data_IF_338926688033
#
_entry.id   IF_338926688033
#
_cell.length_a   1.000
_cell.length_b   1.000
_cell.length_c   1.000
_cell.angle_alpha   90.00
_cell.angle_beta   90.00
_cell.angle_gamma   90.00
#
_symmetry.space_group_name_H-M   'P 1'
#
loop_
_entity.id
_entity.type
_entity.pdbx_description
1 polymer ?
#
# COMPACT_ATOMS: atom_id res chain seq x y z
N UNK A 1 -1.14 -5.69 -7.39
CA UNK A 1 0.42 -5.58 -7.35
C UNK A 1 0.66 -4.18 -6.80
N UNK A 2 1.48 -3.15 -6.33
CA UNK A 2 2.21 -2.28 -6.48
C UNK A 2 2.47 -1.80 -8.19
N UNK A 3 2.69 -0.51 -8.27
CA UNK A 3 3.15 -0.31 -9.62
C UNK A 3 4.45 -0.88 -10.33
N UNK A 4 4.57 -0.27 -11.22
CA UNK A 4 5.78 -0.69 -11.83
C UNK A 4 6.20 0.40 -12.68
N UNK A 5 7.31 0.18 -13.48
CA UNK A 5 7.64 1.75 -14.49
C UNK A 5 6.35 2.02 -16.01
N UNK A 6 5.47 0.73 -15.74
CA UNK A 6 4.62 1.27 -17.32
C UNK A 6 3.15 1.23 -16.48
N UNK A 7 3.26 0.97 -15.58
CA UNK A 7 1.85 1.33 -15.09
C UNK A 7 1.72 2.69 -14.04
N UNK A 8 0.31 3.18 -13.63
CA UNK A 8 0.21 3.77 -12.74
C UNK A 8 1.18 4.02 -11.57
N UNK A 9 1.46 5.44 -11.13
CA UNK A 9 2.02 4.78 -9.79
C UNK A 9 0.90 4.26 -7.89
N UNK A 10 1.34 3.09 -7.30
CA UNK A 10 0.61 2.97 -6.58
C UNK A 10 -0.43 3.75 -5.73
N UNK A 11 0.24 5.21 -5.73
CA UNK A 11 -0.04 6.02 -4.66
C UNK A 11 -1.72 6.78 -5.91
N UNK A 12 -1.57 6.81 -7.12
CA UNK A 12 -2.42 6.98 -8.28
C UNK A 12 -3.39 5.80 -8.06
N UNK A 13 -3.15 4.77 -8.33
CA UNK A 13 -4.00 3.48 -8.00
C UNK A 13 -4.64 3.46 -6.64
N UNK A 14 -4.70 4.07 -6.00
CA UNK A 14 -5.02 4.42 -3.85
C UNK A 14 -6.30 4.98 -4.45
N UNK A 15 -6.20 6.20 -5.07
CA UNK A 15 -6.92 7.24 -5.27
C UNK A 15 -7.72 6.87 -6.38
N UNK A 16 -7.80 6.37 -7.52
CA UNK A 16 -8.64 6.04 -8.20
C UNK A 16 -9.31 4.75 -7.81
N UNK A 17 -8.75 4.14 -6.69
CA UNK A 17 -9.63 2.83 -5.99
C UNK A 17 -11.02 3.76 -4.89
N UNK A 18 -10.22 4.41 -4.58
CA UNK A 18 -11.03 5.25 -3.33
C UNK A 18 -12.32 5.84 -4.00
N UNK A 19 -11.83 6.59 -5.32
CA UNK A 19 -12.67 7.48 -5.96
C UNK A 19 -13.63 6.61 -7.26
N UNK A 20 -14.56 5.83 -6.38
CA UNK A 20 -15.14 4.60 -7.16
C UNK A 20 -16.78 5.81 -7.57
N UNK A 21 -17.15 6.87 -7.02
CA UNK A 21 -18.33 7.51 -7.08
C UNK A 21 -19.52 6.76 -7.38
N UNK A 22 -20.15 6.68 -8.08
CA UNK A 22 -21.59 5.97 -8.72
C UNK A 22 -21.25 4.53 -9.53
N UNK A 23 -19.89 4.30 -10.01
CA UNK A 23 -19.61 3.69 -10.70
C UNK A 23 -19.33 2.14 -10.12
N UNK A 24 -20.51 1.73 -10.15
CA UNK A 24 -20.71 0.13 -9.67
C UNK A 24 -19.86 -1.11 -9.71
N UNK A 25 -18.48 -1.29 -11.00
CA UNK A 25 -17.70 -2.03 -11.48
C UNK A 25 -16.12 -1.42 -10.25
N UNK A 26 -16.23 -0.14 -10.44
CA UNK A 26 -14.72 0.12 -9.38
C UNK A 26 -15.24 -0.19 -8.01
N UNK A 27 -16.68 0.30 -7.62
CA UNK A 27 -17.48 -0.21 -6.07
C UNK A 27 -17.11 -1.69 -6.05
N UNK A 28 -17.22 -2.48 -6.85
CA UNK A 28 -17.10 -4.00 -6.80
C UNK A 28 -15.93 -4.73 -6.42
N UNK A 29 -14.88 -3.45 -7.80
CA UNK A 29 -13.43 -3.64 -7.26
C UNK A 29 -13.05 -3.34 -5.84
N UNK A 30 -13.00 -2.67 -5.73
CA UNK A 30 -12.88 -1.89 -3.82
C UNK A 30 -12.94 -2.76 -3.02
N UNK A 31 -14.49 -3.40 -2.92
CA UNK A 31 -14.99 -4.47 -2.27
C UNK A 31 -14.04 -5.49 -1.71
N UNK A 32 -14.00 -6.03 -2.98
CA UNK A 32 -13.32 -7.54 -3.23
C UNK A 32 -12.01 -7.05 -2.53
N UNK A 33 -10.85 -6.13 -2.91
CA UNK A 33 -9.60 -5.85 -3.07
C UNK A 33 -9.61 -5.84 -1.50
N UNK A 34 -10.66 -4.94 -0.87
CA UNK A 34 -10.16 -4.66 0.38
C UNK A 34 -10.79 -6.35 1.40
N UNK A 35 -11.62 -6.83 0.84
CA UNK A 35 -12.22 -8.17 1.37
C UNK A 35 -10.82 -9.01 1.54
N UNK A 36 -10.11 -9.24 0.50
CA UNK A 36 -9.04 -10.42 0.35
C UNK A 36 -7.83 -9.68 0.90
N UNK A 37 -7.38 -8.22 0.98
CA UNK A 37 -6.50 -7.66 1.78
C UNK A 37 -7.05 -7.76 3.69
N UNK A 38 -8.20 -7.79 3.82
CA UNK A 38 -8.23 -7.99 4.88
C UNK A 38 -8.58 -9.66 6.08
N UNK A 39 -8.19 -10.53 5.07
CA UNK A 39 -8.32 -11.91 5.09
C UNK A 39 -6.63 -12.42 5.30
N UNK A 40 -6.41 -11.42 3.79
CA UNK A 40 -4.37 -11.88 3.58
C UNK A 40 -3.68 -11.49 4.80
N UNK A 41 -3.87 -10.16 5.59
CA UNK A 41 -2.95 -9.51 6.13
C UNK A 41 -3.69 -9.23 7.76
N UNK A 42 -4.31 -10.10 7.98
CA UNK A 42 -5.31 -9.90 9.73
C UNK A 42 -4.45 -10.45 10.78
N UNK A 43 -4.36 -10.01 12.16
CA UNK A 43 -3.41 -11.29 12.58
C UNK A 43 -3.38 -12.21 12.69
N UNK A 44 -2.82 -13.45 12.53
CA UNK A 44 -2.83 -14.74 13.13
C UNK A 44 -4.02 -14.83 14.39
N UNK A 45 -4.80 -15.78 13.72
CA UNK A 45 -5.36 -16.05 15.47
C UNK A 45 -5.99 -14.87 15.82
N UNK A 46 -6.71 -13.64 14.92
CA UNK A 46 -7.51 -12.95 15.25
C UNK A 46 -9.20 -13.39 15.17
N UNK A 47 -9.48 -13.00 16.18
CA UNK A 47 -11.34 -13.38 16.25
C UNK A 47 -12.03 -12.53 15.06
N UNK A 48 -12.99 -13.24 14.20
CA UNK A 48 -14.12 -12.96 13.34
C UNK A 48 -14.03 -11.42 13.71
N UNK A 49 -14.27 -10.77 14.87
CA UNK A 49 -14.97 -9.46 15.11
C UNK A 49 -13.52 -8.71 14.86
N UNK A 50 -12.73 -9.08 15.37
CA UNK A 50 -11.25 -7.99 14.76
C UNK A 50 -10.70 -7.91 13.62
N UNK A 51 -11.37 -8.88 12.21
CA UNK A 51 -11.43 -9.01 11.20
C UNK A 51 -12.13 -8.23 10.78
N UNK A 52 -13.29 -8.66 11.12
CA UNK A 52 -14.23 -7.27 10.53
C UNK A 52 -13.95 -5.42 10.93
N UNK A 53 -13.04 -5.41 11.75
CA UNK A 53 -13.09 -4.35 12.60
C UNK A 53 -11.87 -4.07 11.41
N UNK A 54 -11.26 -4.31 11.18
CA UNK A 54 -9.99 -4.17 10.36
C UNK A 54 -10.35 -4.12 9.04
N UNK A 55 -11.32 -4.92 8.62
CA UNK A 55 -11.70 -4.71 7.32
C UNK A 55 -12.05 -3.38 7.36
N UNK A 56 -12.93 -2.96 7.90
CA UNK A 56 -13.61 -1.50 8.09
C UNK A 56 -12.78 -0.10 8.14
N UNK A 57 -11.45 -0.74 8.71
CA UNK A 57 -10.26 0.36 8.74
C UNK A 57 -9.60 0.09 7.48
N UNK A 58 -9.27 -0.85 6.95
CA UNK A 58 -9.22 -0.40 5.29
C UNK A 58 -9.66 -0.02 4.39
N UNK A 59 -11.36 -0.10 4.31
CA UNK A 59 -12.31 0.59 3.62
C UNK A 59 -12.27 1.91 4.01
N UNK A 60 -12.10 2.49 5.57
CA UNK A 60 -12.56 3.88 5.70
C UNK A 60 -10.94 4.77 6.04
N UNK A 61 -9.66 4.04 5.65
CA UNK A 61 -8.76 4.63 5.97
C UNK A 61 -7.86 4.18 4.68
N UNK A 62 -7.27 5.24 4.26
CA UNK A 62 -6.73 5.57 2.66
C UNK A 62 -4.67 4.65 3.23
N UNK A 63 -4.47 5.37 4.44
CA UNK A 63 -2.81 5.01 5.20
C UNK A 63 -3.31 3.20 5.60
N UNK A 64 -4.38 2.85 6.12
CA UNK A 64 -4.25 1.37 6.27
C UNK A 64 -4.33 0.58 5.49
N UNK A 65 -5.07 0.92 4.09
CA UNK A 65 -5.15 0.42 3.03
C UNK A 65 -4.15 0.03 2.41
N UNK A 66 -2.88 1.26 2.38
CA UNK A 66 -1.81 1.38 1.71
C UNK A 66 -0.85 0.34 2.84
N UNK A 67 -0.56 0.46 4.26
CA UNK A 67 -0.11 -0.61 4.93
C UNK A 67 -0.21 -2.23 4.75
N UNK A 68 -1.80 -2.32 4.54
CA UNK A 68 -2.27 -3.50 3.90
C UNK A 68 -1.66 -4.00 2.91
N UNK A 69 -1.85 -3.27 2.27
CA UNK A 69 -1.46 -3.56 0.36
C UNK A 69 0.28 -3.95 0.56
N UNK A 70 0.90 -3.58 0.97
CA UNK A 70 2.42 -3.81 1.29
C UNK A 70 2.34 -4.55 2.41
N UNK A 71 2.21 -5.09 3.57
CA UNK A 71 2.01 -6.23 4.37
C UNK A 71 1.92 -7.43 2.90
N UNK A 72 0.45 -7.26 2.50
CA UNK A 72 0.66 -8.54 1.64
C UNK A 72 2.22 -8.89 1.11
N UNK A 73 2.54 -7.70 0.16
CA UNK A 73 4.06 -8.50 -0.07
C UNK A 73 4.98 -9.07 0.62
N UNK A 74 5.37 -9.01 1.86
CA UNK A 74 6.09 -8.69 3.54
C UNK A 74 5.50 -10.59 4.11
N UNK A 75 4.22 -10.60 3.73
CA UNK A 75 3.61 -11.71 4.34
C UNK A 75 3.76 -13.52 3.04
N UNK A 76 3.95 -12.51 1.47
CA UNK A 76 4.60 -13.73 0.73
C UNK A 76 5.51 -14.23 0.92
N UNK A 77 5.59 -15.63 0.26
CA UNK A 77 6.86 -16.75 0.64
C UNK A 77 7.94 -16.43 -0.37
N UNK A 78 8.19 -14.93 -0.91
CA UNK A 78 8.96 -14.91 -1.90
C UNK A 78 10.17 -14.36 -1.02
N UNK A 79 11.55 -14.67 -1.03
CA UNK A 79 12.78 -14.66 -0.77
C UNK A 79 13.05 -12.92 -0.76
N UNK A 80 12.64 -12.24 -1.63
CA UNK A 80 13.18 -11.32 -2.14
C UNK A 80 11.90 -10.53 -2.54
N UNK A 81 11.68 -9.19 -1.99
CA UNK A 81 10.47 -8.04 -2.11
C UNK A 81 11.26 -7.10 -3.22
N UNK A 82 10.84 -6.43 -4.45
CA UNK A 82 11.41 -5.09 -4.95
C UNK A 82 10.15 -4.19 -4.99
N UNK A 83 10.13 -3.29 -4.77
CA UNK A 83 9.35 -2.27 -4.60
C UNK A 83 9.87 -1.08 -5.44
N UNK A 84 9.08 -0.50 -6.40
CA UNK A 84 9.54 0.44 -7.24
C UNK A 84 9.60 1.71 -6.29
N UNK A 85 10.99 2.43 -6.59
CA UNK A 85 11.49 3.81 -6.25
C UNK A 85 10.28 5.07 -5.73
N UNK A 86 9.17 5.20 -7.11
CA UNK A 86 8.71 5.91 -6.59
C UNK A 86 7.16 5.81 -5.86
N UNK A 87 6.70 3.96 -5.73
CA UNK A 87 6.06 3.78 -5.19
C UNK A 87 6.49 3.43 -3.14
N UNK A 88 7.79 3.67 -3.12
CA UNK A 88 8.30 3.22 -2.12
C UNK A 88 8.13 4.83 -1.25
N UNK A 89 9.05 5.90 -2.29
CA UNK A 89 8.91 7.55 -1.45
C UNK A 89 7.50 7.99 -1.86
N UNK A 90 6.50 7.15 -1.78
CA UNK A 90 5.12 8.07 -2.18
C UNK A 90 4.84 9.16 -3.31
N UNK A 91 5.75 8.88 -4.23
CA UNK A 91 5.38 10.25 -5.10
C UNK A 91 4.24 9.45 -6.36
N UNK A 92 3.46 9.87 -5.95
CA UNK A 92 1.98 9.93 -6.96
C UNK A 92 2.20 9.84 -8.28
N UNK A 93 3.54 9.80 -9.13
CA UNK A 93 3.70 10.11 -10.44
C UNK A 93 4.07 9.00 -11.32
N UNK A 94 2.95 8.63 -12.39
CA UNK A 94 3.70 7.31 -13.51
C UNK A 94 5.45 7.60 -13.86
N UNK A 95 6.15 6.50 -13.51
CA UNK A 95 7.37 6.96 -14.42
C UNK A 95 7.44 6.59 -15.83
N UNK A 96 6.78 5.95 -16.62
CA UNK A 96 6.97 6.00 -18.07
C UNK A 96 5.30 5.28 -18.30
N UNK A 97 4.85 6.08 -19.46
CA UNK A 97 3.19 5.47 -19.43
C UNK A 97 3.71 5.47 -21.14
N UNK A 98 3.28 3.63 -21.68
CA UNK A 98 3.06 3.21 -22.78
C UNK A 98 2.22 3.73 -23.88
N UNK A 99 2.80 4.18 -25.20
CA UNK A 99 1.86 4.91 -26.17
C UNK A 99 2.49 5.74 -25.85
N UNK A 100 2.94 6.78 -25.37
CA UNK A 100 3.75 7.85 -24.91
C UNK A 100 4.97 8.68 -25.30
N UNK A 101 5.46 9.91 -26.49
CA UNK A 101 6.70 9.97 -26.66
C UNK A 101 7.39 10.98 -25.61
N UNK A 102 7.03 11.83 -24.81
CA UNK A 102 7.43 12.62 -24.00
C UNK A 102 6.93 12.59 -22.60
N UNK A 103 7.65 12.96 -21.33
CA UNK A 103 8.01 12.92 -19.96
C UNK A 103 8.56 11.23 -19.72
N UNK A 104 8.53 10.19 -20.57
CA UNK A 104 8.64 9.20 -19.82
C UNK A 104 10.47 9.12 -19.68
N UNK A 105 10.43 8.17 -18.51
CA UNK A 105 11.93 7.90 -17.76
C UNK A 105 12.91 9.16 -17.29
N UNK A 106 11.79 10.32 -16.97
CA UNK A 106 12.12 11.54 -16.60
C UNK A 106 11.89 11.98 -15.27
N UNK A 107 11.18 11.34 -14.44
CA UNK A 107 10.89 11.12 -12.87
C UNK A 107 12.37 11.06 -12.39
N UNK A 108 12.57 12.17 -11.00
CA UNK A 108 13.76 11.98 -10.31
C UNK A 108 12.88 12.34 -8.84
N UNK A 109 14.19 11.73 -8.25
CA UNK A 109 13.71 12.08 -6.77
C UNK A 109 14.45 13.83 -6.36
N UNK A 110 13.63 14.46 -5.49
CA UNK A 110 14.30 15.84 -5.45
C UNK A 110 15.21 15.55 -4.24
N UNK A 111 16.25 16.83 -3.68
CA UNK A 111 17.00 16.75 -2.76
C UNK A 111 16.57 16.58 -1.43
N UNK A 112 15.15 17.34 -1.36
CA UNK A 112 14.39 17.20 -0.38
C UNK A 112 13.41 15.21 0.02
N UNK A 113 13.51 14.67 -0.75
CA UNK A 113 12.77 13.58 -0.75
C UNK A 113 12.56 12.81 0.22
N UNK A 114 13.60 12.81 1.28
CA UNK A 114 13.50 12.03 2.63
C UNK A 114 13.00 13.03 3.44
N UNK A 115 12.64 14.22 3.58
CA UNK A 115 12.19 14.97 4.42
C UNK A 115 10.52 15.37 3.92
N UNK A 116 10.34 15.36 2.67
CA UNK A 116 9.03 15.06 1.87
C UNK A 116 8.34 13.68 2.35
N UNK A 117 9.06 12.81 2.32
CA UNK A 117 8.71 11.64 2.36
C UNK A 117 7.85 11.75 4.33
N UNK A 118 8.94 11.94 5.00
CA UNK A 118 8.83 11.84 6.37
C UNK A 118 7.65 12.58 6.67
N UNK A 119 7.07 13.85 6.42
CA UNK A 119 6.29 14.91 6.64
C UNK A 119 4.76 14.21 5.75
N UNK A 120 5.16 13.40 4.33
CA UNK A 120 3.72 12.65 3.76
C UNK A 120 3.23 11.62 4.89
N UNK A 121 4.06 10.53 5.30
CA UNK A 121 4.17 9.57 6.47
C UNK A 121 2.81 9.71 7.55
N UNK A 122 2.78 10.69 8.28
CA UNK A 122 1.94 11.26 8.73
C UNK A 122 0.63 11.54 8.42
N UNK A 123 0.72 12.24 7.40
CA UNK A 123 -0.44 12.70 6.88
C UNK A 123 -1.52 11.46 5.89
N UNK A 124 -0.79 10.68 5.64
CA UNK A 124 -1.40 9.11 5.13
C UNK A 124 -0.74 9.41 3.55
N UNK A 125 -0.27 10.54 2.65
CA UNK A 125 0.12 10.82 1.73
C UNK A 125 1.27 10.00 0.99
N UNK A 126 1.70 9.43 1.77
CA UNK A 126 2.82 8.26 1.46
C UNK A 126 2.71 6.91 2.21
N UNK A 127 3.38 5.60 1.74
CA UNK A 127 3.75 4.40 2.40
C UNK A 127 4.19 4.52 3.91
N UNK A 128 3.53 4.23 5.01
CA UNK A 128 3.97 3.95 6.29
C UNK A 128 4.43 2.64 5.68
N UNK A 129 5.81 2.33 5.98
CA UNK A 129 6.85 1.02 6.14
C UNK A 129 6.50 0.14 7.40
N UNK A 130 6.79 0.87 8.75
CA UNK A 130 6.76 0.39 9.62
C UNK A 130 5.52 -0.08 10.03
N UNK A 131 4.43 0.30 9.67
CA UNK A 131 3.06 -0.06 9.61
C UNK A 131 2.76 -1.54 8.76
N UNK A 132 3.39 -1.42 7.90
CA UNK A 132 3.35 -2.51 6.74
C UNK A 132 4.07 -3.54 7.18
N UNK A 133 5.20 -3.79 7.96
CA UNK A 133 6.19 -4.44 8.50
C UNK A 133 5.55 -5.31 9.88
N UNK A 134 4.79 -4.11 10.49
CA UNK A 134 4.46 -4.67 11.72
C UNK A 134 2.69 -5.39 11.62
N UNK A 135 2.45 -4.61 10.59
CA UNK A 135 1.18 -6.36 9.86
C UNK A 135 1.46 -7.19 9.54
N UNK A 136 2.48 -6.82 8.61
CA UNK A 136 2.83 -8.49 7.95
C UNK A 136 3.45 -9.56 9.16
N UNK A 137 4.07 -8.87 10.51
CA UNK A 137 4.82 -9.75 11.28
C UNK A 137 3.60 -10.53 11.81
N UNK A 138 2.58 -9.12 12.78
CA UNK A 138 1.10 -9.38 13.05
C UNK A 138 0.61 -11.06 12.66
N UNK A 139 0.27 -10.61 11.25
CA UNK A 139 -0.17 -11.85 10.61
C UNK A 139 0.58 -12.90 10.33
N UNK A 140 1.70 -13.18 10.72
CA UNK A 140 2.86 -14.48 10.81
C UNK A 140 3.19 -14.88 11.97
N UNK A 141 2.41 -14.21 13.21
CA UNK A 141 2.52 -14.53 14.79
C UNK A 141 4.20 -14.07 15.18
N UNK A 142 4.39 -13.26 14.37
CA UNK A 142 6.11 -13.05 14.76
C UNK A 142 6.42 -11.83 15.19
N UNK A 143 5.45 -10.78 15.46
CA UNK A 143 5.21 -9.73 16.64
C UNK A 143 5.95 -9.59 17.90
N UNK A 144 6.00 -10.65 18.82
CA UNK A 144 6.70 -10.88 19.82
C UNK A 144 7.91 -11.13 19.81
N UNK A 145 8.69 -10.26 20.40
CA UNK A 145 10.34 -10.49 20.08
C UNK A 145 11.23 -10.20 18.57
N UNK A 146 10.15 -9.37 18.26
CA UNK A 146 9.90 -8.31 16.88
C UNK A 146 9.73 -6.83 17.70
N UNK A 147 10.47 -6.34 18.43
CA UNK A 147 9.30 -4.97 18.71
C UNK A 147 10.20 -3.85 18.07
N UNK A 148 11.51 -4.42 18.21
CA UNK A 148 12.79 -3.43 17.75
C UNK A 148 12.52 -3.16 16.12
N UNK A 149 11.61 -3.75 15.26
CA UNK A 149 11.49 -3.12 14.29
C UNK A 149 10.17 -3.43 13.48
N UNK A 150 9.69 -1.77 14.62
CA UNK A 150 8.30 -1.84 14.36
C UNK A 150 8.64 -0.16 15.18
#
# INVERSE_FOLDING_TARGET
>A
MPGSHDNQSFLEFVEDLFNFGNDKDKKARFLKKTKYLAEDTAPKGAAKEEVKQYLKDIRTNKSKFIAASFAELFTSPAKRVQIFFADFWGLGKTYNRPGTTTGNWALRLEETFEDDYYKAVPQGKAPNFADAVSTALKQRGLDKGNEQLI
#
